data_IF_358342902404
#
_entry.id   IF_358342902404
#
_cell.length_a   1.000
_cell.length_b   1.000
_cell.length_c   1.000
_cell.angle_alpha   90.00
_cell.angle_beta   90.00
_cell.angle_gamma   90.00
#
_symmetry.space_group_name_H-M   'P 1'
#
loop_
_entity.id
_entity.type
_entity.pdbx_description
1 polymer ?
#
# COMPACT_ATOMS: atom_id res chain seq x y z
N UNK A 1 -4.53 3.19 -8.77
CA UNK A 1 -5.13 3.93 -7.62
C UNK A 1 -5.75 4.68 -7.58
N UNK A 2 -6.98 4.73 -7.04
CA UNK A 2 -8.26 5.88 -7.06
C UNK A 2 -8.79 5.81 -5.71
N UNK A 3 -8.66 7.08 -5.28
CA UNK A 3 -9.15 7.87 -4.19
C UNK A 3 -10.30 8.51 -4.97
N UNK A 4 -11.44 8.40 -4.30
CA UNK A 4 -13.05 8.62 -4.71
C UNK A 4 -13.37 9.96 -3.54
N UNK A 5 -12.44 9.78 -2.43
CA UNK A 5 -12.69 10.34 -0.89
C UNK A 5 -10.99 10.83 -0.63
N UNK A 6 -11.08 12.04 -0.05
CA UNK A 6 -9.75 11.91 0.49
C UNK A 6 -9.88 11.27 1.90
N UNK A 7 -8.84 10.97 2.82
CA UNK A 7 -9.01 10.70 4.39
C UNK A 7 -8.64 11.80 5.17
N UNK A 8 -9.72 11.63 6.26
CA UNK A 8 -9.62 13.06 7.25
C UNK A 8 -8.21 12.57 8.07
N UNK A 9 -6.72 11.57 8.04
CA UNK A 9 -5.43 11.82 8.55
C UNK A 9 -4.99 11.84 7.12
N UNK A 10 -3.77 12.62 7.06
CA UNK A 10 -2.45 12.70 6.51
C UNK A 10 -1.84 11.23 6.25
N UNK A 11 -1.74 10.33 7.33
CA UNK A 11 -0.99 9.28 7.01
C UNK A 11 -1.54 8.52 6.42
N UNK A 12 -3.22 8.32 6.52
CA UNK A 12 -3.93 7.18 5.87
C UNK A 12 -3.93 7.32 4.55
N UNK A 13 -3.34 8.81 3.76
CA UNK A 13 -3.39 8.42 2.31
C UNK A 13 -1.49 8.48 2.04
N UNK A 14 -0.84 8.09 2.92
CA UNK A 14 0.79 7.54 2.50
C UNK A 14 0.16 5.90 2.19
N UNK A 15 -0.76 5.64 3.04
CA UNK A 15 -1.13 4.07 3.22
C UNK A 15 -2.05 3.57 1.87
N UNK A 16 -2.41 4.80 1.57
CA UNK A 16 -3.43 4.45 0.41
C UNK A 16 -2.39 4.70 -0.82
N UNK A 17 -1.92 5.33 -0.99
CA UNK A 17 -0.80 5.50 -2.38
C UNK A 17 0.62 5.11 -2.13
N UNK A 18 0.44 4.10 -1.17
CA UNK A 18 1.97 3.18 -0.94
C UNK A 18 1.14 1.58 -1.13
N UNK A 19 0.23 1.41 -1.73
CA UNK A 19 -0.68 0.02 -2.51
C UNK A 19 0.20 0.32 -4.50
N UNK A 20 0.67 1.33 -4.51
CA UNK A 20 1.21 1.58 -5.49
C UNK A 20 2.12 1.63 -6.00
N UNK A 21 3.36 1.26 -6.77
CA UNK A 21 4.73 1.62 -7.38
C UNK A 21 5.44 0.59 -6.20
N UNK A 22 6.01 -0.52 -6.84
CA UNK A 22 6.74 -1.82 -5.71
C UNK A 22 7.98 -2.03 -6.60
N UNK A 23 8.97 -2.29 -6.40
CA UNK A 23 10.22 -2.86 -6.48
C UNK A 23 10.32 -2.28 -8.27
N UNK A 24 10.92 -0.77 -8.13
CA UNK A 24 11.34 -0.02 -8.94
C UNK A 24 10.11 -0.18 -10.16
N UNK A 25 9.31 -0.03 -10.25
CA UNK A 25 8.04 0.33 -11.19
C UNK A 25 7.21 1.50 -10.73
N UNK A 26 6.63 2.08 -11.46
CA UNK A 26 5.96 3.62 -11.31
C UNK A 26 4.60 2.93 -10.99
N UNK A 27 3.91 3.74 -9.61
CA UNK A 27 2.71 3.88 -9.58
C UNK A 27 1.83 5.01 -9.87
N UNK A 28 0.59 5.00 -10.44
CA UNK A 28 -0.09 6.11 -10.33
C UNK A 28 -1.09 6.07 -9.30
N UNK A 29 -1.21 7.33 -8.89
CA UNK A 29 -2.45 7.16 -7.78
C UNK A 29 -3.22 8.64 -8.43
N UNK A 30 -4.49 8.75 -8.69
CA UNK A 30 -5.77 9.84 -8.66
C UNK A 30 -6.25 9.60 -7.74
N UNK A 31 -6.30 10.83 -7.25
CA UNK A 31 -7.19 11.47 -6.05
C UNK A 31 -8.37 12.62 -6.26
N UNK A 32 -9.74 11.97 -6.89
CA UNK A 32 -11.19 13.37 -6.72
C UNK A 32 -11.12 13.99 -5.58
N UNK A 33 -11.43 15.02 -5.87
CA UNK A 33 -11.31 15.94 -4.34
C UNK A 33 -12.03 17.23 -4.61
N UNK A 34 -13.26 17.50 -3.86
CA UNK A 34 -14.56 18.18 -3.99
C UNK A 34 -13.90 19.60 -3.82
N UNK A 35 -14.36 20.32 -4.71
CA UNK A 35 -13.98 22.22 -4.62
C UNK A 35 -14.85 22.92 -3.73
N UNK A 36 -16.00 22.42 -3.11
CA UNK A 36 -16.65 22.44 -2.03
C UNK A 36 -17.10 21.95 -0.67
N UNK A 37 -17.20 22.26 0.37
CA UNK A 37 -17.44 21.59 1.42
C UNK A 37 -18.85 21.01 0.92
N UNK A 38 -18.49 19.20 1.40
CA UNK A 38 -19.73 18.30 1.21
C UNK A 38 -20.20 17.98 2.68
N UNK A 39 -21.08 17.36 3.15
CA UNK A 39 -21.89 17.22 3.98
C UNK A 39 -21.55 16.04 4.31
N UNK A 40 -21.47 15.18 4.86
CA UNK A 40 -21.35 13.59 4.92
C UNK A 40 -21.37 12.79 5.74
N UNK A 41 -21.98 11.87 6.00
CA UNK A 41 -22.52 11.09 7.37
C UNK A 41 -21.52 10.30 8.23
N UNK A 42 -21.72 10.69 9.47
CA UNK A 42 -20.54 10.27 9.84
C UNK A 42 -20.98 9.76 11.56
N UNK A 43 -20.73 8.68 11.79
CA UNK A 43 -21.81 7.57 12.92
C UNK A 43 -20.80 6.80 13.98
N UNK A 44 -20.88 7.59 14.38
CA UNK A 44 -19.91 6.90 15.54
C UNK A 44 -20.83 6.20 16.83
N UNK A 45 -20.05 6.51 18.20
CA UNK A 45 -20.67 5.65 19.48
C UNK A 45 -22.16 6.19 19.80
N UNK A 46 -22.46 7.20 19.39
CA UNK A 46 -23.32 8.13 20.09
C UNK A 46 -24.26 7.68 19.32
N UNK A 47 -24.47 7.24 17.98
CA UNK A 47 -25.60 6.85 16.69
C UNK A 47 -26.05 5.69 17.24
N UNK A 48 -26.82 5.66 18.53
CA UNK A 48 -27.61 4.35 18.90
C UNK A 48 -28.13 3.44 17.81
N UNK A 49 -28.20 3.37 16.55
CA UNK A 49 -28.40 2.85 15.37
C UNK A 49 -27.06 2.13 14.41
N UNK A 50 -25.62 3.04 15.02
CA UNK A 50 -24.52 2.69 14.19
C UNK A 50 -24.45 2.86 12.75
N UNK A 51 -25.51 3.94 12.71
CA UNK A 51 -25.61 4.19 10.69
C UNK A 51 -26.74 3.64 10.05
N UNK A 52 -27.18 2.18 10.59
CA UNK A 52 -28.32 1.61 10.22
C UNK A 52 -29.70 2.56 10.19
N UNK A 53 -30.51 2.71 9.13
CA UNK A 53 -31.39 3.43 9.09
C UNK A 53 -31.28 5.13 9.74
N UNK A 54 -30.05 5.55 10.07
CA UNK A 54 -30.53 6.50 10.71
C UNK A 54 -30.80 7.80 9.86
N UNK A 55 -31.84 9.04 10.19
CA UNK A 55 -32.14 10.21 9.53
C UNK A 55 -31.83 11.08 10.47
N UNK A 56 -31.21 10.94 11.10
CA UNK A 56 -30.64 12.25 11.60
C UNK A 56 -29.36 13.46 11.03
N UNK A 57 -30.29 14.18 10.41
CA UNK A 57 -29.21 14.72 9.34
C UNK A 57 -28.43 16.02 10.19
N UNK A 58 -28.63 16.23 11.83
CA UNK A 58 -27.86 17.57 12.14
C UNK A 58 -26.08 17.23 12.44
N UNK A 59 -25.40 18.00 12.82
CA UNK A 59 -23.97 17.73 12.47
C UNK A 59 -23.98 17.33 13.89
N UNK A 60 -23.08 16.29 13.90
CA UNK A 60 -22.17 16.16 15.27
C UNK A 60 -22.33 17.01 16.55
N UNK A 61 -21.85 18.17 16.03
CA UNK A 61 -22.32 19.03 17.25
C UNK A 61 -23.35 19.30 18.22
N UNK A 62 -24.49 19.68 17.27
CA UNK A 62 -25.77 19.56 17.39
C UNK A 62 -26.25 18.15 17.72
N UNK A 63 -25.69 17.13 17.96
CA UNK A 63 -25.95 16.01 18.87
C UNK A 63 -26.61 14.83 17.33
N UNK A 64 -26.81 15.39 16.17
CA UNK A 64 -26.49 14.65 14.57
C UNK A 64 -25.63 13.63 14.15
N UNK A 65 -25.69 13.52 13.41
CA UNK A 65 -25.33 12.16 12.21
C UNK A 65 -24.06 12.83 11.19
N UNK A 66 -23.99 13.81 10.68
CA UNK A 66 -23.19 14.58 10.06
C UNK A 66 -22.38 15.30 10.33
N UNK A 67 -20.98 15.43 9.52
CA UNK A 67 -19.87 16.18 9.41
C UNK A 67 -19.61 16.99 8.31
N UNK A 68 -18.92 18.13 8.37
CA UNK A 68 -18.71 18.78 7.21
C UNK A 68 -17.55 18.40 6.61
N UNK A 69 -17.30 17.91 5.61
CA UNK A 69 -15.55 17.30 4.65
C UNK A 69 -15.55 18.66 3.97
N UNK A 70 -14.24 18.69 4.33
CA UNK A 70 -13.19 19.89 3.51
C UNK A 70 -12.06 19.13 2.77
N UNK A 71 -12.54 18.99 1.97
CA UNK A 71 -11.62 17.90 1.03
C UNK A 71 -10.39 19.05 0.16
N UNK A 72 -10.61 20.51 -0.15
CA UNK A 72 -9.78 21.30 0.03
C UNK A 72 -8.52 21.56 1.18
N UNK A 73 -9.16 21.30 2.16
CA UNK A 73 -8.28 21.56 3.47
C UNK A 73 -7.26 20.46 3.52
N UNK A 74 -7.83 19.23 3.65
CA UNK A 74 -7.50 18.44 3.83
C UNK A 74 -5.89 17.97 2.49
N UNK A 75 -6.55 18.32 1.27
CA UNK A 75 -5.34 18.29 0.22
C UNK A 75 -4.22 18.89 0.77
N UNK A 76 -4.19 20.37 1.17
CA UNK A 76 -3.00 21.47 1.28
C UNK A 76 -2.53 20.79 2.97
N UNK A 77 -3.26 19.87 3.54
CA UNK A 77 -2.50 19.39 4.61
C UNK A 77 -1.72 18.55 4.50
N UNK A 78 -2.10 17.91 3.12
CA UNK A 78 -1.59 16.48 2.72
C UNK A 78 -0.31 17.10 1.87
N UNK A 79 -0.02 17.97 1.47
CA UNK A 79 0.62 18.90 0.27
C UNK A 79 1.97 19.33 1.47
N UNK A 80 1.36 19.98 2.38
CA UNK A 80 2.23 20.46 3.41
C UNK A 80 3.26 18.84 4.34
N UNK A 81 1.98 18.42 4.57
CA UNK A 81 2.97 17.14 4.80
C UNK A 81 4.29 16.53 4.07
N UNK A 82 3.54 15.98 2.68
CA UNK A 82 4.88 15.32 2.28
C UNK A 82 5.91 16.40 1.29
N UNK A 83 5.43 17.86 1.95
CA UNK A 83 6.43 18.58 0.95
C UNK A 83 6.59 18.93 -0.40
N UNK A 84 5.56 18.31 -1.18
CA UNK A 84 5.18 18.07 -2.33
C UNK A 84 3.96 18.55 -2.45
N UNK A 85 4.43 19.89 -4.13
CA UNK A 85 2.85 19.84 -4.89
C UNK A 85 1.67 19.17 -5.58
N UNK A 86 0.92 18.32 -5.14
CA UNK A 86 0.16 17.46 -6.06
C UNK A 86 -0.43 17.88 -7.01
N UNK A 87 -0.26 17.55 -8.28
CA UNK A 87 -0.16 17.90 -9.70
C UNK A 87 -1.68 17.87 -10.06
N UNK A 88 -2.33 19.05 -10.44
CA UNK A 88 -3.78 18.85 -10.73
C UNK A 88 -4.35 18.79 -12.26
N UNK A 89 -4.56 17.89 -12.54
CA UNK A 89 -5.11 17.21 -14.13
C UNK A 89 -6.40 17.93 -14.62
N UNK A 90 -6.16 18.54 -16.05
CA UNK A 90 -7.39 18.91 -16.68
C UNK A 90 -8.57 17.76 -16.89
N UNK A 91 -9.69 18.41 -17.14
CA UNK A 91 -10.59 17.60 -17.56
C UNK A 91 -10.53 16.99 -18.85
N UNK A 92 -9.37 16.54 -19.09
CA UNK A 92 -9.19 15.61 -20.19
C UNK A 92 -7.58 14.38 -19.85
N UNK A 93 -7.85 14.67 -18.33
CA UNK A 93 -7.27 13.66 -17.87
C UNK A 93 -5.83 13.35 -19.04
N UNK A 94 -5.30 14.56 -19.03
CA UNK A 94 -3.90 14.55 -19.21
C UNK A 94 -2.97 14.72 -18.15
N UNK A 95 -2.25 13.04 -18.21
CA UNK A 95 -1.42 12.75 -16.81
C UNK A 95 -0.04 13.06 -17.49
N UNK A 96 0.63 14.17 -16.68
CA UNK A 96 1.80 14.45 -17.41
C UNK A 96 3.16 13.18 -16.84
N UNK A 97 4.01 12.43 -18.41
CA UNK A 97 4.38 11.74 -18.06
C UNK A 97 5.75 12.36 -17.54
N UNK A 98 6.27 12.69 -16.09
CA UNK A 98 6.85 13.04 -15.10
C UNK A 98 8.24 12.05 -15.35
N UNK A 99 9.01 12.04 -16.18
CA UNK A 99 10.35 11.40 -15.73
C UNK A 99 11.12 11.28 -14.72
N UNK A 100 10.57 10.60 -13.72
CA UNK A 100 11.49 10.28 -12.13
C UNK A 100 13.12 9.69 -12.78
N UNK A 101 13.23 10.46 -12.48
CA UNK A 101 14.89 10.17 -12.51
C UNK A 101 15.60 9.56 -14.00
N UNK A 102 14.57 9.65 -14.68
CA UNK A 102 15.29 8.91 -16.27
C UNK A 102 14.82 7.36 -15.82
N UNK A 103 14.59 6.59 -15.31
CA UNK A 103 14.66 4.98 -14.99
C UNK A 103 13.55 4.66 -15.23
N UNK A 104 12.45 5.14 -15.24
CA UNK A 104 10.90 4.56 -15.11
C UNK A 104 10.18 5.60 -15.78
N UNK A 105 8.93 5.32 -16.73
CA UNK A 105 7.96 6.20 -17.55
C UNK A 105 6.25 5.25 -16.95
N UNK A 106 5.37 5.66 -16.68
CA UNK A 106 4.21 5.20 -16.27
C UNK A 106 4.08 4.52 -17.30
N UNK A 107 2.87 3.19 -17.66
CA UNK A 107 2.93 2.52 -18.73
C UNK A 107 3.58 2.29 -19.53
N UNK A 108 4.94 2.34 -19.89
CA UNK A 108 5.91 1.65 -20.81
C UNK A 108 6.19 0.12 -19.69
N UNK A 109 5.98 -0.84 -20.18
CA UNK A 109 6.53 -2.12 -19.66
C UNK A 109 7.72 -1.87 -20.48
N UNK A 110 9.15 -1.91 -19.46
CA UNK A 110 10.45 -2.28 -19.94
C UNK A 110 10.06 -3.12 -21.15
N UNK A 111 11.13 -2.69 -22.15
CA UNK A 111 11.18 -3.69 -22.90
C UNK A 111 12.08 -5.33 -22.21
N UNK A 112 11.47 -6.16 -22.69
CA UNK A 112 11.76 -7.72 -22.14
C UNK A 112 13.59 -8.00 -22.26
N UNK A 113 14.02 -6.81 -21.51
CA UNK A 113 15.25 -7.02 -20.77
C UNK A 113 14.38 -7.55 -19.40
N UNK A 114 14.37 -8.79 -19.10
CA UNK A 114 14.13 -9.27 -17.23
C UNK A 114 15.24 -8.45 -16.97
N UNK A 115 14.79 -7.95 -15.85
CA UNK A 115 15.91 -7.12 -14.56
C UNK A 115 16.70 -8.29 -14.83
N UNK A 116 17.84 -7.81 -15.08
CA UNK A 116 19.16 -9.08 -15.02
C UNK A 116 19.43 -8.81 -13.32
N UNK A 117 18.89 -9.64 -12.40
CA UNK A 117 18.31 -9.91 -11.14
C UNK A 117 19.04 -10.99 -11.50
N UNK A 118 20.59 -11.17 -11.77
CA UNK A 118 21.04 -12.22 -11.01
C UNK A 118 22.02 -12.18 -9.82
N UNK A 119 21.45 -11.30 -9.33
CA UNK A 119 22.24 -11.25 -8.07
C UNK A 119 22.10 -11.94 -6.76
N UNK A 120 20.39 -12.37 -6.02
CA UNK A 120 20.06 -12.75 -5.24
C UNK A 120 20.03 -14.35 -5.10
N UNK A 121 19.70 -14.57 -6.30
CA UNK A 121 19.75 -16.23 -6.27
C UNK A 121 21.28 -16.98 -6.67
N UNK A 122 22.30 -16.08 -7.47
CA UNK A 122 23.43 -16.75 -7.04
C UNK A 122 24.26 -15.93 -5.87
N UNK A 123 23.66 -15.76 -5.22
CA UNK A 123 24.49 -15.37 -3.67
C UNK A 123 23.46 -15.97 -3.02
N UNK A 124 22.92 -16.57 -2.84
CA UNK A 124 22.23 -17.21 -1.93
C UNK A 124 22.60 -18.41 -2.65
N UNK A 125 23.30 -19.21 -3.47
CA UNK A 125 23.49 -20.33 -3.58
C UNK A 125 24.63 -21.34 -3.02
N UNK A 126 25.24 -20.48 -2.35
CA UNK A 126 26.48 -21.00 -1.11
C UNK A 126 25.69 -21.29 0.08
N UNK A 127 24.86 -20.46 0.57
CA UNK A 127 24.35 -20.61 1.72
C UNK A 127 22.80 -22.03 1.85
N UNK A 128 22.53 -22.40 0.13
CA UNK A 128 21.52 -22.93 0.21
C UNK A 128 22.02 -24.73 0.22
N UNK A 129 23.48 -24.64 -0.58
CA UNK A 129 24.47 -25.54 -0.64
C UNK A 129 24.44 -26.35 0.76
N UNK A 130 25.25 -25.33 1.67
CA UNK A 130 25.55 -25.39 2.94
C UNK A 130 23.98 -26.09 4.07
N UNK A 131 23.21 -25.72 3.47
CA UNK A 131 21.92 -25.86 4.64
C UNK A 131 21.70 -27.18 4.10
N UNK A 132 21.75 -27.85 2.86
CA UNK A 132 21.81 -29.30 2.13
C UNK A 132 22.42 -30.31 2.91
N UNK A 133 23.85 -29.62 3.05
CA UNK A 133 24.89 -30.26 3.72
C UNK A 133 24.32 -30.42 5.20
N UNK A 134 24.21 -29.82 5.83
CA UNK A 134 23.88 -29.81 7.37
C UNK A 134 22.68 -30.54 7.43
N UNK A 135 21.23 -30.90 7.02
CA UNK A 135 20.11 -31.40 6.55
C UNK A 135 20.61 -32.63 6.08
N UNK A 136 21.45 -33.19 5.25
CA UNK A 136 22.22 -34.60 5.27
C UNK A 136 22.70 -35.38 6.35
N UNK A 137 23.22 -34.27 6.96
CA UNK A 137 23.99 -34.67 8.19
C UNK A 137 22.94 -34.97 9.16
N UNK A 138 22.60 -34.14 9.93
CA UNK A 138 21.15 -34.07 10.59
C UNK A 138 20.39 -35.70 10.50
N UNK A 139 19.62 -35.85 9.29
CA UNK A 139 18.73 -37.04 8.78
C UNK A 139 19.76 -38.54 8.93
N UNK A 140 20.93 -38.55 8.95
CA UNK A 140 22.36 -39.24 9.15
C UNK A 140 22.51 -39.59 10.16
N UNK A 141 22.44 -38.37 11.38
CA UNK A 141 22.67 -38.64 12.58
C UNK A 141 21.29 -39.42 13.46
N UNK A 142 20.28 -39.03 12.89
CA UNK A 142 18.94 -39.19 13.48
C UNK A 142 18.90 -40.97 12.77
N UNK A 143 19.01 -41.41 11.45
CA UNK A 143 19.39 -42.83 10.95
C UNK A 143 19.82 -43.09 11.72
N UNK A 144 21.14 -43.42 12.47
CA UNK A 144 22.44 -43.81 12.91
C UNK A 144 21.83 -43.96 14.41
N UNK A 145 21.08 -42.82 15.07
CA UNK A 145 20.92 -43.39 16.57
C UNK A 145 19.77 -43.89 16.70
N UNK A 146 18.31 -43.86 15.75
CA UNK A 146 17.07 -44.67 16.25
C UNK A 146 17.16 -45.41 15.03
N UNK A 147 17.73 -46.17 14.15
CA UNK A 147 17.43 -47.05 13.67
C UNK A 147 18.91 -48.21 13.45
N UNK A 148 19.98 -47.58 14.42
CA UNK A 148 21.14 -48.95 14.95
C UNK A 148 20.94 -49.29 16.08
N UNK A 149 19.92 -48.69 16.66
CA UNK A 149 19.88 -49.38 17.93
C UNK A 149 19.04 -50.68 17.88
N UNK A 150 18.48 -50.93 16.93
CA UNK A 150 17.28 -52.18 16.30
C UNK A 150 18.30 -52.99 16.26
N UNK A 151 19.25 -53.11 16.16
CA UNK A 151 20.08 -54.20 15.03
C UNK A 151 21.13 -55.33 15.58
N UNK A 152 21.30 -54.90 17.32
CA UNK A 152 22.09 -55.69 17.90
C UNK A 152 21.30 -56.87 18.69
N UNK A 153 20.46 -57.69 17.88
CA UNK A 153 20.12 -59.31 18.68
C UNK A 153 21.52 -59.48 18.78
#
# INVERSE_FOLDING_TARGET
MINVTLPDEKSNYVHRIGRVGRAERMGLAVSLVAAVPEKVWFHGEWCSSRGRNCWNTKLTDNGGCCIWYNEMQYLADIEDHLNVTIQQVDPEINIPMNEFDGKVTYGQKKSNAGSGYENHVAQMAPTVQELAQLESKAQVVYLNRHFKKVRTV
#
